data_IF_470802856652
#
_entry.id   IF_470802856652
#
_cell.length_a   1.000
_cell.length_b   1.000
_cell.length_c   1.000
_cell.angle_alpha   90.00
_cell.angle_beta   90.00
_cell.angle_gamma   90.00
#
_symmetry.space_group_name_H-M   'P 1'
#
loop_
_entity.id
_entity.type
_entity.pdbx_description
1 polymer ?
#
# COMPACT_ATOMS: atom_id res chain seq x y z
N UNK A 1 -7.04 46.09 -57.88
CA UNK A 1 -7.69 45.64 -56.64
C UNK A 1 -7.01 45.73 -55.69
N UNK A 2 -6.91 46.45 -54.87
CA UNK A 2 -6.28 46.04 -53.17
C UNK A 2 -7.10 45.33 -52.31
N UNK A 3 -6.56 44.54 -51.79
CA UNK A 3 -7.33 43.82 -50.79
C UNK A 3 -7.41 44.39 -49.41
N UNK A 4 -8.09 45.03 -48.45
CA UNK A 4 -7.83 45.66 -47.74
C UNK A 4 -7.93 44.11 -46.51
N UNK A 5 -7.04 44.52 -45.65
CA UNK A 5 -6.64 43.68 -44.63
C UNK A 5 -7.23 44.22 -43.50
N UNK A 6 -8.15 43.40 -43.25
CA UNK A 6 -9.01 43.73 -41.76
C UNK A 6 -8.27 43.30 -40.65
N UNK A 7 -7.08 44.11 -40.17
CA UNK A 7 -6.97 43.86 -38.82
C UNK A 7 -7.49 44.21 -37.50
N UNK A 8 -7.55 42.82 -37.26
CA UNK A 8 -8.47 42.82 -35.96
C UNK A 8 -8.01 43.02 -35.06
N UNK A 9 -8.14 44.55 -34.02
CA UNK A 9 -7.40 45.25 -33.07
C UNK A 9 -7.99 44.30 -32.32
N UNK A 10 -7.20 43.63 -31.17
CA UNK A 10 -7.65 43.24 -30.06
C UNK A 10 -8.59 44.03 -29.12
N UNK A 11 -9.65 43.27 -29.00
CA UNK A 11 -10.26 44.16 -28.01
C UNK A 11 -9.09 44.88 -26.48
N UNK A 12 -9.96 45.96 -26.46
CA UNK A 12 -9.47 46.73 -25.33
C UNK A 12 -8.51 45.97 -23.81
N UNK A 13 -7.54 45.33 -23.47
CA UNK A 13 -7.45 44.52 -22.53
C UNK A 13 -8.26 45.71 -20.90
N UNK A 14 -9.15 45.32 -20.88
CA UNK A 14 -9.67 46.18 -19.43
C UNK A 14 -8.69 45.54 -17.91
N UNK A 15 -8.21 46.44 -17.92
CA UNK A 15 -7.03 46.83 -16.87
C UNK A 15 -8.13 46.72 -15.58
N UNK A 16 -7.90 45.91 -14.53
CA UNK A 16 -8.62 46.14 -13.29
C UNK A 16 -7.28 46.83 -12.22
N UNK A 17 -7.46 47.90 -11.64
CA UNK A 17 -7.09 47.71 -10.51
C UNK A 17 -7.48 46.68 -9.31
N UNK A 18 -6.44 45.63 -9.15
CA UNK A 18 -6.80 44.74 -7.73
C UNK A 18 -6.13 45.29 -6.59
N UNK A 19 -6.78 45.86 -5.53
CA UNK A 19 -5.81 46.38 -4.50
C UNK A 19 -5.63 45.02 -3.18
N UNK A 20 -6.21 43.93 -3.56
CA UNK A 20 -6.46 42.56 -2.68
C UNK A 20 -6.12 41.43 -3.44
N UNK A 21 -5.50 40.93 -4.30
CA UNK A 21 -5.48 39.55 -5.11
C UNK A 21 -5.36 38.03 -4.15
N UNK A 22 -6.77 37.63 -4.50
CA UNK A 22 -7.28 36.52 -3.93
C UNK A 22 -7.18 35.29 -4.40
N UNK A 23 -6.55 35.50 -5.64
CA UNK A 23 -6.66 34.09 -6.80
C UNK A 23 -7.37 34.29 -7.41
N UNK A 24 -7.55 32.81 -8.50
CA UNK A 24 -7.83 33.22 -9.34
C UNK A 24 -9.24 32.39 -9.30
N UNK A 25 -9.82 32.85 -10.23
CA UNK A 25 -11.61 32.39 -10.29
C UNK A 25 -11.76 31.85 -12.11
N UNK A 26 -11.99 31.04 -12.50
CA UNK A 26 -12.10 30.27 -13.76
C UNK A 26 -13.80 29.82 -13.40
N UNK A 27 -14.25 30.06 -12.50
CA UNK A 27 -16.13 29.32 -12.07
C UNK A 27 -16.74 30.58 -13.18
N UNK A 28 -16.86 31.33 -12.78
CA UNK A 28 -18.12 32.63 -13.39
C UNK A 28 -16.97 32.90 -14.51
N UNK A 29 -17.95 33.57 -15.60
CA UNK A 29 -17.37 33.83 -16.88
C UNK A 29 -16.70 34.94 -16.62
N UNK A 30 -15.70 35.69 -17.40
CA UNK A 30 -14.59 36.49 -17.21
C UNK A 30 -15.19 37.71 -16.96
N UNK A 31 -16.15 38.51 -17.61
CA UNK A 31 -17.06 39.44 -17.23
C UNK A 31 -17.66 39.89 -15.80
N UNK A 32 -17.57 38.28 -14.87
CA UNK A 32 -18.41 37.98 -13.56
C UNK A 32 -17.53 38.02 -13.01
N UNK A 33 -15.98 38.02 -13.11
CA UNK A 33 -15.34 37.70 -11.81
C UNK A 33 -15.13 38.88 -11.27
N UNK A 34 -14.72 38.65 -9.41
CA UNK A 34 -14.77 39.83 -8.98
C UNK A 34 -13.18 40.70 -8.76
N UNK A 35 -13.72 41.93 -8.35
CA UNK A 35 -12.19 42.78 -8.75
C UNK A 35 -10.93 42.32 -7.82
N UNK A 36 -11.30 41.47 -6.83
CA UNK A 36 -10.04 40.66 -5.92
C UNK A 36 -9.44 39.53 -7.22
N UNK A 37 -10.59 39.03 -7.69
CA UNK A 37 -9.67 37.73 -8.49
C UNK A 37 -9.53 37.91 -9.90
N UNK A 38 -8.37 36.86 -10.75
CA UNK A 38 -8.74 37.37 -12.33
C UNK A 38 -8.94 35.73 -12.80
N UNK A 39 -9.76 35.59 -14.13
CA UNK A 39 -9.99 34.76 -14.74
C UNK A 39 -8.92 34.06 -15.35
N UNK A 40 -7.75 34.61 -15.16
CA UNK A 40 -6.55 34.09 -15.84
C UNK A 40 -5.10 34.42 -15.08
N UNK A 41 -4.38 33.80 -14.48
CA UNK A 41 -3.62 34.11 -13.96
C UNK A 41 -2.01 32.93 -14.27
N UNK A 42 -1.63 33.38 -15.60
CA UNK A 42 -0.41 32.29 -15.88
C UNK A 42 0.69 32.79 -14.93
N UNK A 43 1.36 32.27 -14.74
CA UNK A 43 3.03 32.14 -13.67
C UNK A 43 2.89 33.15 -12.83
N UNK A 44 1.46 33.23 -12.19
CA UNK A 44 1.30 34.17 -11.02
C UNK A 44 0.68 33.39 -9.74
N UNK A 45 0.86 33.47 -8.96
CA UNK A 45 0.12 32.90 -7.33
C UNK A 45 -0.07 33.90 -5.98
N UNK A 46 -0.73 33.82 -5.73
CA UNK A 46 -0.86 34.27 -4.19
C UNK A 46 -0.10 33.97 -3.30
N UNK A 47 0.52 34.84 -3.10
CA UNK A 47 1.23 34.58 -1.38
C UNK A 47 0.73 35.09 -0.08
N UNK A 48 0.38 36.12 0.51
CA UNK A 48 -1.01 36.62 1.06
C UNK A 48 -1.90 37.59 0.62
N UNK A 49 -2.78 38.03 1.24
CA UNK A 49 -4.00 39.02 1.02
C UNK A 49 -3.28 40.01 0.03
N UNK A 50 -2.92 40.12 -0.83
CA UNK A 50 -2.64 41.40 -1.67
C UNK A 50 -1.08 41.36 -2.20
N UNK A 51 -0.41 40.86 -1.56
CA UNK A 51 0.90 39.87 -2.49
C UNK A 51 0.48 39.11 -3.26
N UNK A 52 1.67 39.16 -4.64
CA UNK A 52 1.48 38.05 -5.67
C UNK A 52 3.46 37.25 -5.84
N UNK A 53 3.35 36.68 -6.15
CA UNK A 53 4.79 35.68 -6.19
C UNK A 53 4.50 34.81 -7.83
N UNK A 54 5.94 34.96 -8.18
CA UNK A 54 5.75 34.28 -9.47
C UNK A 54 5.98 32.71 -9.24
N UNK A 55 5.15 31.68 -9.60
CA UNK A 55 4.97 30.80 -9.63
C UNK A 55 6.06 29.58 -9.91
N UNK A 56 6.28 29.02 -9.17
CA UNK A 56 7.69 27.64 -9.12
C UNK A 56 7.99 27.14 -9.62
N UNK A 57 9.01 27.49 -10.89
CA UNK A 57 9.07 26.74 -12.11
C UNK A 57 9.39 25.13 -11.75
N UNK A 58 9.36 23.96 -13.01
CA UNK A 58 10.05 23.03 -12.54
C UNK A 58 11.28 22.80 -13.66
N UNK A 59 12.35 22.15 -13.24
CA UNK A 59 13.21 21.99 -14.20
C UNK A 59 13.81 20.53 -14.10
N UNK A 60 14.09 20.31 -15.46
CA UNK A 60 14.30 18.78 -15.89
C UNK A 60 15.50 17.78 -14.78
N UNK A 61 15.65 17.35 -13.80
CA UNK A 61 16.50 16.76 -13.21
C UNK A 61 17.74 15.59 -14.20
N UNK A 62 16.70 14.52 -14.12
CA UNK A 62 17.49 13.47 -15.14
C UNK A 62 15.92 13.08 -15.91
N UNK A 63 16.47 11.92 -17.03
CA UNK A 63 15.81 11.09 -17.89
C UNK A 63 16.29 9.67 -17.63
N UNK A 64 14.84 9.07 -17.92
CA UNK A 64 15.18 7.57 -18.34
C UNK A 64 13.98 6.91 -19.21
N UNK A 65 14.37 5.55 -19.64
CA UNK A 65 14.17 4.95 -21.25
C UNK A 65 12.01 4.83 -20.92
N UNK A 66 12.03 4.52 -19.35
CA UNK A 66 10.51 4.44 -19.29
C UNK A 66 9.59 5.65 -18.40
N UNK A 67 8.14 5.43 -18.71
CA UNK A 67 7.88 6.32 -17.72
C UNK A 67 8.43 6.16 -16.39
N UNK A 68 8.17 7.70 -15.72
CA UNK A 68 8.63 7.44 -14.38
C UNK A 68 7.00 7.24 -13.03
N UNK A 69 7.42 5.86 -13.33
CA UNK A 69 5.93 5.00 -11.92
C UNK A 69 6.25 5.73 -10.60
N UNK A 70 6.86 6.10 -9.93
CA UNK A 70 7.62 6.52 -8.53
C UNK A 70 8.77 6.57 -8.54
N UNK A 71 9.04 7.93 -7.18
CA UNK A 71 10.84 7.93 -7.34
C UNK A 71 10.37 7.74 -5.33
N UNK A 72 11.32 7.40 -4.61
CA UNK A 72 11.67 6.95 -3.40
C UNK A 72 13.22 7.59 -2.69
N UNK A 73 13.21 7.66 -1.61
CA UNK A 73 14.28 7.93 -0.89
C UNK A 73 14.35 6.28 0.44
N UNK A 74 15.25 6.12 0.05
CA UNK A 74 15.86 5.04 1.13
C UNK A 74 17.17 5.15 1.96
N UNK A 75 16.69 5.47 3.19
CA UNK A 75 17.70 5.95 4.59
C UNK A 75 18.09 4.66 5.25
N UNK A 76 19.60 4.33 4.75
CA UNK A 76 20.06 3.55 5.90
C UNK A 76 21.33 3.62 6.39
N UNK A 77 21.75 3.54 7.77
CA UNK A 77 22.86 3.60 8.31
C UNK A 77 23.03 5.41 7.61
N UNK A 78 22.25 6.26 8.04
CA UNK A 78 22.39 7.92 7.49
C UNK A 78 23.05 8.13 6.04
N UNK A 79 23.27 7.20 5.32
CA UNK A 79 23.41 7.07 3.80
C UNK A 79 21.59 6.91 3.01
N UNK A 80 21.28 8.32 2.40
CA UNK A 80 20.41 8.32 1.58
C UNK A 80 20.93 7.58 -0.06
N UNK A 81 19.90 6.59 -0.61
CA UNK A 81 20.25 6.39 -1.82
C UNK A 81 18.44 6.93 -2.51
N UNK A 82 18.27 6.94 -3.91
CA UNK A 82 17.77 7.56 -3.99
C UNK A 82 17.21 6.35 -5.16
N UNK A 83 15.26 5.66 -5.37
CA UNK A 83 15.30 4.60 -6.07
C UNK A 83 13.91 5.43 -6.93
N UNK A 84 14.22 5.05 -7.87
CA UNK A 84 13.44 5.40 -9.16
C UNK A 84 12.92 4.39 -10.27
N UNK A 85 11.67 4.18 -9.87
CA UNK A 85 11.21 3.12 -10.75
C UNK A 85 10.55 3.69 -12.03
N UNK A 86 11.31 3.74 -13.11
CA UNK A 86 10.43 4.05 -14.59
C UNK A 86 10.77 2.62 -15.24
N UNK A 87 9.04 2.95 -15.98
CA UNK A 87 8.97 1.92 -17.07
C UNK A 87 8.83 0.30 -16.14
N UNK A 88 9.54 -0.63 -16.46
CA UNK A 88 9.63 -1.72 -15.74
C UNK A 88 11.01 -2.13 -14.67
N UNK A 89 11.93 -1.42 -15.12
CA UNK A 89 12.94 -1.06 -14.19
C UNK A 89 13.37 0.17 -12.83
N UNK A 90 13.77 -0.56 -12.26
CA UNK A 90 13.87 -0.01 -10.94
C UNK A 90 15.49 0.15 -10.58
N UNK A 91 15.92 1.72 -10.29
CA UNK A 91 17.28 2.44 -10.53
C UNK A 91 17.08 2.73 -8.95
N UNK A 92 18.61 2.62 -8.65
CA UNK A 92 19.39 2.99 -7.72
C UNK A 92 20.43 3.76 -7.58
N UNK A 93 20.03 4.97 -7.22
CA UNK A 93 21.21 6.19 -7.68
C UNK A 93 21.55 6.04 -9.20
N UNK A 94 20.47 6.06 -10.24
CA UNK A 94 21.22 5.46 -11.77
C UNK A 94 21.35 4.04 -11.92
N UNK A 95 21.63 3.60 -11.07
CA UNK A 95 22.35 1.98 -11.53
C UNK A 95 21.07 1.18 -11.51
N UNK A 96 20.86 0.49 -12.64
CA UNK A 96 19.73 -0.87 -12.74
C UNK A 96 19.88 -1.79 -11.39
N UNK A 97 18.94 -1.94 -10.73
CA UNK A 97 18.76 -2.91 -9.58
C UNK A 97 17.60 -4.07 -9.67
N UNK A 98 16.71 -3.96 -10.30
CA UNK A 98 15.82 -4.82 -10.75
C UNK A 98 14.92 -4.24 -12.40
N UNK A 99 14.76 -5.58 -12.74
CA UNK A 99 13.83 -4.80 -14.54
C UNK A 99 12.46 -5.47 -14.44
N UNK A 100 11.80 -6.29 -13.58
CA UNK A 100 10.78 -6.73 -13.80
C UNK A 100 9.87 -6.32 -13.52
N UNK A 101 10.06 -4.51 -12.81
CA UNK A 101 8.42 -4.01 -12.67
C UNK A 101 7.39 -4.10 -13.16
N UNK A 102 6.01 -3.94 -12.74
CA UNK A 102 4.93 -3.44 -13.70
C UNK A 102 5.17 -1.91 -13.92
N UNK A 103 5.11 -1.42 -15.08
CA UNK A 103 4.80 -0.15 -16.19
C UNK A 103 3.38 0.17 -15.60
N UNK A 104 3.41 0.27 -14.38
CA UNK A 104 1.96 1.29 -13.60
C UNK A 104 3.21 2.07 -12.62
N UNK A 105 1.83 3.29 -12.12
CA UNK A 105 2.28 3.80 -10.77
C UNK A 105 2.58 3.00 -9.74
N UNK A 106 3.42 3.40 -8.61
CA UNK A 106 3.84 2.69 -7.71
C UNK A 106 3.80 3.20 -6.30
N UNK A 107 3.65 2.79 -4.92
CA UNK A 107 3.29 3.21 -4.17
C UNK A 107 4.45 2.46 -3.32
N UNK A 108 5.53 3.09 -2.00
CA UNK A 108 6.74 2.96 -1.70
C UNK A 108 6.75 2.92 -0.39
N UNK A 109 7.54 2.28 0.91
CA UNK A 109 7.25 2.51 2.29
C UNK A 109 8.41 2.07 3.07
N UNK A 110 9.31 2.93 3.67
CA UNK A 110 10.50 1.99 4.39
C UNK A 110 10.09 1.40 5.73
N UNK A 111 10.33 0.29 6.12
CA UNK A 111 10.00 -0.34 7.20
C UNK A 111 10.76 -0.73 7.68
N UNK A 112 11.66 -0.56 8.87
CA UNK A 112 13.20 -1.14 9.58
C UNK A 112 14.13 -0.59 8.26
N UNK A 113 14.74 -2.24 8.14
CA UNK A 113 16.00 -1.78 6.85
C UNK A 113 15.85 -1.90 5.20
N UNK A 114 14.48 -2.25 5.09
CA UNK A 114 14.36 -2.30 3.77
C UNK A 114 12.83 -1.50 3.20
N UNK A 115 13.20 -1.03 2.21
CA UNK A 115 11.93 -0.25 1.17
C UNK A 115 11.22 -1.31 0.59
N UNK A 116 10.06 -1.26 0.33
CA UNK A 116 8.96 -2.08 0.05
C UNK A 116 8.55 -1.24 -1.02
N UNK A 117 8.01 -1.69 -2.40
CA UNK A 117 8.01 -1.09 -3.60
C UNK A 117 6.62 -1.83 -4.41
N UNK A 118 5.23 -1.17 -4.12
CA UNK A 118 3.80 -2.09 -5.02
C UNK A 118 3.56 -1.31 -5.99
N UNK A 119 3.02 -2.18 -6.89
CA UNK A 119 3.35 -1.46 -8.04
C UNK A 119 1.46 -1.73 -9.03
N UNK A 120 1.12 -2.70 -8.56
CA UNK A 120 -0.05 -3.42 -8.80
C UNK A 120 0.15 -4.43 -9.60
N UNK A 121 1.37 -5.30 -10.31
CA UNK A 121 1.92 -6.18 -10.48
C UNK A 121 2.34 -6.72 -9.60
N UNK A 122 3.52 -6.06 -9.23
CA UNK A 122 4.52 -6.84 -8.47
C UNK A 122 4.78 -5.66 -6.89
N UNK A 123 4.95 -6.73 -6.24
CA UNK A 123 6.13 -6.38 -4.85
C UNK A 123 7.01 -6.49 -4.93
N UNK A 124 7.78 -5.79 -4.16
CA UNK A 124 9.66 -5.56 -4.52
C UNK A 124 9.86 -5.38 -2.60
N UNK A 125 11.02 -5.78 -2.33
CA UNK A 125 11.99 -4.94 -1.69
C UNK A 125 13.18 -4.52 -2.01
N UNK A 126 13.94 -3.38 -1.66
CA UNK A 126 15.00 -3.03 -1.70
C UNK A 126 15.97 -3.28 -0.57
N UNK A 127 16.64 -3.72 0.15
CA UNK A 127 17.44 -3.66 1.74
C UNK A 127 19.02 -3.19 1.40
N UNK A 128 19.16 -1.98 0.32
CA UNK A 128 20.38 -0.98 0.20
C UNK A 128 21.29 -1.47 -0.52
N UNK A 129 21.36 -3.05 -1.24
CA UNK A 129 21.57 -4.36 -1.87
C UNK A 129 21.41 -4.52 -3.28
N UNK A 130 20.06 -5.51 -2.37
CA UNK A 130 19.07 -6.35 -3.81
C UNK A 130 18.21 -5.32 -4.01
N UNK A 131 17.01 -5.70 -5.07
CA UNK A 131 16.30 -4.99 -5.14
C UNK A 131 15.39 -7.08 -5.74
N UNK A 132 14.54 -7.56 -5.11
CA UNK A 132 14.31 -8.71 -5.61
C UNK A 132 12.06 -8.56 -4.74
N UNK A 133 11.68 -9.52 -5.71
CA UNK A 133 10.27 -9.93 -5.03
C UNK A 133 10.09 -10.33 -3.76
N UNK A 134 9.39 -9.70 -2.98
CA UNK A 134 8.97 -10.16 -1.39
C UNK A 134 8.98 -11.45 -1.23
N UNK A 135 8.32 -12.18 -2.13
CA UNK A 135 8.28 -13.71 -1.90
C UNK A 135 9.21 -14.52 -1.77
N UNK A 136 10.04 -13.84 -2.24
CA UNK A 136 11.70 -14.66 -2.08
C UNK A 136 12.01 -14.40 -0.57
N UNK A 137 11.70 -13.51 0.25
CA UNK A 137 12.08 -13.32 1.97
C UNK A 137 10.57 -13.51 2.55
N UNK A 138 9.99 -14.07 2.42
CA UNK A 138 8.45 -13.95 2.50
C UNK A 138 8.13 -15.34 4.00
N UNK A 139 7.99 -14.09 4.92
CA UNK A 139 7.96 -15.47 6.23
C UNK A 139 7.40 -16.44 6.53
N UNK A 140 8.03 -17.66 6.80
CA UNK A 140 7.04 -19.00 6.58
C UNK A 140 6.80 -19.38 8.05
N UNK A 141 5.24 -19.01 8.53
CA UNK A 141 4.71 -18.88 9.70
C UNK A 141 4.75 -20.56 10.30
N UNK A 142 4.93 -20.55 11.57
CA UNK A 142 4.78 -22.06 12.51
C UNK A 142 3.16 -21.80 12.77
N UNK A 143 2.00 -22.43 11.77
CA UNK A 143 1.18 -22.71 11.98
C UNK A 143 -0.15 -22.89 12.94
N UNK A 144 0.81 -24.51 13.24
CA UNK A 144 0.02 -25.14 15.00
C UNK A 144 1.48 -25.64 15.38
N UNK A 145 1.59 -25.70 16.70
CA UNK A 145 2.30 -26.19 17.58
C UNK A 145 1.59 -27.60 18.69
N UNK A 146 2.77 -27.93 19.17
CA UNK A 146 1.96 -29.06 20.25
C UNK A 146 1.09 -30.35 19.41
N UNK A 147 1.53 -30.36 18.00
CA UNK A 147 0.37 -31.38 17.52
C UNK A 147 1.35 -33.32 17.70
N UNK A 148 -0.21 -33.68 17.67
CA UNK A 148 0.10 -35.05 18.60
C UNK A 148 0.39 -36.17 16.73
N UNK A 149 1.12 -36.98 16.22
CA UNK A 149 1.33 -37.61 15.32
C UNK A 149 0.24 -37.58 14.34
N UNK A 150 -0.93 -38.38 15.14
CA UNK A 150 -2.23 -38.30 13.91
C UNK A 150 -2.95 -37.23 13.42
N UNK A 151 -2.42 -35.60 14.75
CA UNK A 151 -3.13 -34.42 14.01
C UNK A 151 -3.17 -33.72 15.70
N UNK A 152 -4.46 -32.84 15.30
CA UNK A 152 -4.63 -31.44 16.55
C UNK A 152 -3.65 -30.88 16.73
N UNK A 153 -3.66 -30.42 18.14
CA UNK A 153 -2.69 -29.63 18.52
C UNK A 153 -3.20 -28.00 18.64
N UNK A 154 -2.37 -26.89 18.67
CA UNK A 154 -3.19 -25.48 19.22
C UNK A 154 -2.58 -24.52 18.00
N UNK A 155 -3.73 -24.14 17.34
CA UNK A 155 -2.89 -22.57 16.30
C UNK A 155 -2.29 -21.79 17.05
N UNK A 156 -1.25 -21.61 16.24
CA UNK A 156 -0.34 -20.29 16.62
C UNK A 156 -0.11 -19.17 15.63
N UNK A 157 0.42 -19.67 14.35
CA UNK A 157 0.21 -18.22 12.88
C UNK A 157 -0.50 -18.73 12.14
N UNK A 158 -0.79 -17.86 11.44
CA UNK A 158 -1.41 -18.11 10.20
C UNK A 158 -0.68 -18.31 8.67
N UNK A 159 -1.28 -18.87 7.90
CA UNK A 159 -0.67 -18.66 6.61
C UNK A 159 -0.26 -17.58 6.09
N UNK A 160 0.96 -17.41 5.70
CA UNK A 160 1.01 -16.08 5.04
C UNK A 160 0.65 -16.25 3.54
N UNK A 161 -0.04 -14.91 3.19
CA UNK A 161 -0.67 -14.48 1.99
C UNK A 161 0.86 -14.65 0.57
N UNK A 162 2.12 -14.03 1.19
CA UNK A 162 3.30 -14.41 0.49
C UNK A 162 4.40 -15.81 0.26
N UNK A 163 3.63 -16.75 1.04
CA UNK A 163 4.51 -17.74 0.88
C UNK A 163 3.75 -18.90 0.36
N UNK A 164 4.19 -19.94 0.02
CA UNK A 164 3.49 -21.20 -0.26
C UNK A 164 4.05 -21.94 1.28
N UNK A 165 4.83 -21.84 1.92
CA UNK A 165 5.71 -22.92 3.11
C UNK A 165 4.84 -22.41 4.01
N UNK A 166 4.80 -23.17 4.54
CA UNK A 166 4.55 -23.52 6.38
C UNK A 166 4.81 -24.42 7.17
N UNK A 167 5.17 -24.33 8.72
CA UNK A 167 5.67 -25.59 9.38
C UNK A 167 4.60 -25.50 10.49
N UNK A 168 5.04 -26.78 10.61
CA UNK A 168 4.26 -27.57 12.27
C UNK A 168 4.84 -28.26 13.02
N UNK A 169 4.90 -28.07 13.81
CA UNK A 169 5.82 -28.90 14.95
C UNK A 169 5.22 -29.58 15.82
N UNK A 170 5.39 -30.99 16.33
CA UNK A 170 5.07 -31.78 16.65
C UNK A 170 5.80 -32.19 17.70
N UNK A 171 4.91 -33.12 18.85
CA UNK A 171 5.22 -33.65 20.22
C UNK A 171 4.88 -35.35 19.49
N UNK A 172 6.93 -35.91 19.44
CA UNK A 172 6.47 -37.19 19.37
C UNK A 172 6.43 -38.21 20.52
N UNK A 173 5.31 -38.65 20.22
CA UNK A 173 5.06 -40.00 21.62
C UNK A 173 6.29 -41.21 21.57
N UNK A 174 7.47 -41.00 20.71
CA UNK A 174 8.25 -42.08 20.28
C UNK A 174 8.29 -43.40 20.03
N UNK A 175 7.20 -43.62 19.24
CA UNK A 175 6.71 -44.66 18.99
C UNK A 175 5.87 -44.64 17.28
N UNK A 176 5.07 -43.47 17.39
CA UNK A 176 4.75 -43.26 15.53
C UNK A 176 5.52 -43.04 14.77
N UNK A 177 5.32 -43.72 13.31
CA UNK A 177 5.95 -43.40 12.19
C UNK A 177 5.62 -42.41 11.18
N UNK A 178 4.40 -42.07 11.72
CA UNK A 178 3.15 -41.34 10.14
C UNK A 178 2.96 -40.28 11.24
N UNK A 179 3.06 -39.06 10.50
CA UNK A 179 2.73 -37.61 10.72
C UNK A 179 1.25 -36.97 9.85
N UNK A 180 0.50 -36.57 10.79
CA UNK A 180 -0.36 -36.26 9.92
C UNK A 180 -0.18 -34.58 9.76
N UNK A 181 -0.36 -33.82 8.62
CA UNK A 181 -0.04 -32.43 8.93
C UNK A 181 -1.43 -32.02 8.27
N UNK A 182 -1.42 -30.74 8.64
CA UNK A 182 -2.54 -29.77 8.60
C UNK A 182 -3.30 -29.50 7.32
N UNK A 183 -2.95 -30.55 5.95
CA UNK A 183 -3.27 -29.98 4.89
C UNK A 183 -3.04 -31.19 4.06
N UNK A 184 -3.80 -31.59 3.01
CA UNK A 184 -3.20 -32.32 2.24
C UNK A 184 -3.33 -32.12 0.49
N UNK A 185 -3.42 -32.52 -0.16
CA UNK A 185 -2.84 -32.01 -1.65
C UNK A 185 -1.48 -30.71 -1.66
N UNK A 186 -0.76 -31.51 -1.19
CA UNK A 186 0.63 -30.49 -1.33
C UNK A 186 1.54 -30.44 -2.48
N UNK A 187 2.33 -29.81 -2.76
CA UNK A 187 3.46 -30.09 -3.76
C UNK A 187 4.56 -30.78 -2.93
N UNK A 188 4.74 -31.88 -4.44
CA UNK A 188 5.55 -32.99 -4.21
C UNK A 188 6.77 -32.45 -4.03
N UNK A 189 7.47 -31.23 -4.53
CA UNK A 189 8.74 -31.24 -4.84
C UNK A 189 9.37 -30.35 -3.52
N UNK A 190 8.51 -29.93 -2.58
CA UNK A 190 9.18 -29.68 -1.46
C UNK A 190 8.50 -30.62 -0.06
N UNK A 191 9.51 -30.63 0.71
CA UNK A 191 9.64 -31.02 2.06
C UNK A 191 10.76 -31.20 3.10
N UNK A 192 10.72 -30.32 3.98
CA UNK A 192 11.73 -30.69 5.33
C UNK A 192 11.23 -30.88 6.45
N UNK A 193 12.25 -31.76 7.22
CA UNK A 193 12.01 -32.34 8.52
C UNK A 193 13.10 -32.03 9.29
N UNK A 194 12.79 -32.17 10.37
CA UNK A 194 13.65 -31.52 11.34
C UNK A 194 13.24 -32.01 12.57
N UNK A 195 14.35 -32.96 13.13
CA UNK A 195 14.03 -34.32 14.72
C UNK A 195 15.10 -33.32 15.59
N UNK A 196 14.59 -32.64 16.71
CA UNK A 196 15.38 -32.43 17.78
C UNK A 196 15.71 -33.67 18.86
N UNK A 197 17.03 -33.81 18.85
CA UNK A 197 18.15 -35.06 19.15
C UNK A 197 18.27 -34.80 20.74
N UNK A 198 18.67 -35.95 21.35
CA UNK A 198 18.64 -35.91 23.19
C UNK A 198 19.45 -34.99 24.06
N UNK A 199 19.81 -34.34 23.29
CA UNK A 199 21.02 -33.10 23.52
C UNK A 199 20.77 -31.39 22.85
N UNK A 200 19.10 -31.92 22.33
CA UNK A 200 18.37 -30.46 22.39
C UNK A 200 19.05 -29.74 21.19
N UNK A 201 19.78 -30.39 20.34
CA UNK A 201 20.24 -30.24 18.62
C UNK A 201 18.58 -30.40 17.83
N UNK A 202 18.74 -29.03 17.08
CA UNK A 202 18.14 -30.13 15.85
C UNK A 202 18.78 -30.55 14.45
N UNK A 203 18.26 -31.62 14.13
CA UNK A 203 19.11 -32.13 12.97
C UNK A 203 18.11 -32.42 11.57
N UNK A 204 18.60 -31.87 10.69
CA UNK A 204 17.70 -32.17 9.30
C UNK A 204 17.72 -33.83 9.04
N UNK A 205 16.15 -34.30 8.73
CA UNK A 205 16.15 -35.22 8.32
C UNK A 205 16.01 -35.61 6.76
N UNK A 206 16.79 -36.61 5.92
CA UNK A 206 16.78 -37.24 4.56
C UNK A 206 15.53 -37.56 3.84
N UNK A 207 15.15 -37.02 3.19
CA UNK A 207 14.02 -37.93 2.45
C UNK A 207 14.05 -38.94 1.76
N UNK A 208 13.55 -40.06 2.04
CA UNK A 208 14.30 -41.51 1.47
C UNK A 208 14.98 -42.21 2.29
N UNK A 209 15.99 -41.70 2.82
CA UNK A 209 16.72 -42.25 3.87
C UNK A 209 15.73 -42.19 5.34
N UNK A 210 15.27 -41.31 5.87
CA UNK A 210 14.71 -41.23 7.20
C UNK A 210 13.27 -41.27 7.27
N UNK A 211 12.69 -41.10 6.09
CA UNK A 211 11.11 -40.50 6.26
C UNK A 211 10.80 -40.90 4.49
N UNK A 212 9.62 -41.05 4.08
CA UNK A 212 8.79 -41.03 2.85
C UNK A 212 7.80 -39.93 3.14
N UNK A 213 7.31 -38.96 1.79
CA UNK A 213 6.34 -38.04 2.21
C UNK A 213 5.16 -38.42 0.89
N UNK A 214 4.19 -38.49 1.59
CA UNK A 214 2.83 -38.45 0.46
C UNK A 214 2.61 -37.31 0.37
N UNK A 215 2.76 -36.59 -0.57
CA UNK A 215 2.20 -34.71 -0.30
C UNK A 215 0.53 -34.99 -0.64
N UNK A 216 -0.16 -36.72 -1.47
CA UNK A 216 -1.49 -36.73 -1.66
C UNK A 216 -2.43 -36.41 -0.39
N UNK A 217 -1.87 -37.34 0.20
CA UNK A 217 -2.77 -37.32 1.56
C UNK A 217 -2.17 -36.50 3.10
N UNK A 218 -0.91 -35.52 2.70
CA UNK A 218 -0.18 -34.56 3.40
C UNK A 218 0.21 -35.34 5.02
N UNK A 219 0.75 -36.62 4.49
CA UNK A 219 1.61 -37.99 5.91
C UNK A 219 3.29 -37.17 5.33
N UNK A 220 4.11 -37.35 6.70
CA UNK A 220 5.49 -37.77 6.42
C UNK A 220 5.41 -38.96 7.23
N UNK A 221 5.75 -40.16 6.73
CA UNK A 221 6.26 -41.59 7.57
C UNK A 221 7.68 -41.52 8.15
N UNK A 222 8.33 -41.78 8.84
CA UNK A 222 9.34 -42.19 9.92
C UNK A 222 9.54 -43.58 9.18
N UNK A 223 11.30 -44.00 9.00
CA UNK A 223 11.23 -45.15 8.62
C UNK A 223 11.75 -46.10 9.90
N UNK A 224 11.85 -47.25 9.83
CA UNK A 224 11.84 -47.80 11.20
C UNK A 224 12.83 -47.49 12.62
N UNK A 225 14.24 -46.69 11.83
CA UNK A 225 15.13 -46.46 12.59
C UNK A 225 15.68 -45.44 12.69
N UNK A 226 14.37 -44.45 12.14
CA UNK A 226 14.25 -42.66 12.19
C UNK A 226 13.20 -42.35 12.83
N UNK A 227 12.60 -43.23 13.40
CA UNK A 227 10.96 -43.13 14.02
C UNK A 227 11.74 -41.97 15.32
N UNK A 228 11.10 -40.44 15.89
CA UNK A 228 11.11 -39.68 16.68
C UNK A 228 11.35 -40.14 17.91
N UNK A 229 12.44 -40.21 18.45
CA UNK A 229 12.39 -40.39 20.27
C UNK A 229 11.21 -39.42 20.88
N UNK A 230 10.30 -40.16 21.79
CA UNK A 230 9.49 -38.79 23.08
C UNK A 230 10.16 -37.96 23.10
N UNK A 231 9.75 -36.74 22.84
CA UNK A 231 10.27 -35.26 23.55
C UNK A 231 11.23 -35.10 24.61
N UNK A 232 12.28 -34.55 24.46
CA UNK A 232 13.06 -34.33 25.87
C UNK A 232 12.95 -33.82 26.84
N UNK A 233 11.98 -32.43 26.18
CA UNK A 233 11.09 -31.85 26.91
C UNK A 233 9.92 -31.55 26.93
N UNK A 234 9.26 -31.96 28.12
CA UNK A 234 7.21 -32.31 28.43
C UNK A 234 7.05 -31.14 28.12
N UNK A 235 6.06 -30.89 26.65
CA UNK A 235 5.31 -30.31 26.30
C UNK A 235 5.77 -29.42 25.12
N UNK A 236 7.39 -29.59 25.09
CA UNK A 236 8.00 -28.64 23.77
C UNK A 236 7.79 -29.74 22.35
N UNK A 237 7.80 -29.19 21.36
CA UNK A 237 7.63 -29.88 20.11
C UNK A 237 9.38 -30.29 20.17
N UNK A 238 9.48 -31.89 19.57
CA UNK A 238 10.42 -32.38 19.19
C UNK A 238 10.75 -32.71 17.87
N UNK A 239 9.50 -32.36 16.56
CA UNK A 239 9.47 -31.96 15.20
C UNK A 239 8.83 -31.30 14.41
N UNK A 240 9.83 -31.28 13.68
CA UNK A 240 9.03 -29.92 12.65
C UNK A 240 9.15 -30.40 11.37
N UNK A 241 7.79 -30.05 10.77
CA UNK A 241 7.68 -30.28 9.44
C UNK A 241 7.33 -29.06 8.58
N UNK A 242 8.11 -28.66 8.10
CA UNK A 242 8.05 -27.39 6.62
C UNK A 242 7.43 -28.07 5.26
N UNK A 243 6.31 -27.63 5.46
CA UNK A 243 5.68 -28.16 3.59
C UNK A 243 5.10 -27.04 3.07
N UNK A 244 5.08 -26.95 1.40
CA UNK A 244 4.70 -26.22 0.00
C UNK A 244 3.04 -26.69 -0.24
N UNK A 245 2.86 -25.69 -0.20
CA UNK A 245 1.25 -25.45 -1.04
C UNK A 245 1.26 -24.43 -1.60
N UNK A 246 1.09 -24.88 -2.88
CA UNK A 246 0.73 -23.37 -3.67
C UNK A 246 -0.74 -23.11 -4.11
N UNK A 247 -1.31 -21.95 -3.49
CA UNK A 247 -2.53 -21.52 -3.54
C UNK A 247 -2.77 -20.36 -4.55
N UNK A 248 -3.61 -20.40 -6.00
CA UNK A 248 -3.57 -19.67 -6.69
C UNK A 248 -3.94 -18.26 -7.01
N UNK A 249 -4.27 -17.99 -5.40
CA UNK A 249 -5.15 -16.72 -5.67
C UNK A 249 -4.33 -15.68 -4.26
N UNK A 250 -3.28 -16.26 -3.69
CA UNK A 250 -2.99 -16.28 -2.44
C UNK A 250 -1.71 -14.74 -2.45
N UNK A 251 -1.13 -15.41 -3.48
CA UNK A 251 -0.02 -14.01 -3.30
C UNK A 251 -0.44 -12.91 -4.17
N UNK A 252 -1.85 -13.37 -5.68
CA UNK A 252 -2.49 -12.39 -6.45
C UNK A 252 -3.30 -11.16 -5.42
N UNK A 253 -3.64 -11.97 -4.03
CA UNK A 253 -4.16 -10.41 -3.20
C UNK A 253 -3.13 -9.15 -2.53
N UNK A 254 -2.15 -9.94 -2.91
CA UNK A 254 -0.80 -8.70 -2.23
C UNK A 254 -0.52 -8.09 -3.11
N UNK A 255 0.28 -8.68 -4.42
CA UNK A 255 1.12 -8.12 -5.46
C UNK A 255 0.13 -7.36 -6.23
N UNK A 256 -1.19 -7.81 -6.78
CA UNK A 256 -1.99 -6.84 -7.23
C UNK A 256 -2.78 -5.54 -6.58
N UNK A 257 -1.97 -4.77 -5.42
CA UNK A 257 -2.39 -4.12 -4.66
C UNK A 257 -0.93 -2.63 -5.30
N UNK A 258 -2.19 -1.51 -5.38
CA UNK A 258 -1.44 -0.75 -6.23
C UNK A 258 -1.42 0.49 -4.97
N UNK A 259 -2.12 0.60 -3.98
CA UNK A 259 -1.80 1.60 -2.91
C UNK A 259 -1.55 1.13 -1.65
N UNK A 260 -0.90 1.65 -0.93
CA UNK A 260 -0.17 1.27 0.06
C UNK A 260 -0.17 2.82 1.29
N UNK A 261 -0.21 2.27 2.54
CA UNK A 261 0.44 3.33 3.63
C UNK A 261 0.61 2.50 5.12
N UNK A 262 1.64 2.91 5.33
CA UNK A 262 2.08 2.80 7.09
C UNK A 262 1.11 3.35 7.89
N UNK A 263 0.48 2.20 8.70
CA UNK A 263 -0.78 2.53 10.06
C UNK A 263 -0.41 1.39 11.12
N UNK A 264 -0.72 1.36 12.10
CA UNK A 264 -1.06 0.52 13.59
C UNK A 264 -1.50 0.76 14.53
N UNK A 265 -1.44 0.36 15.27
CA UNK A 265 -2.08 0.50 16.97
C UNK A 265 -1.53 2.22 17.63
N UNK A 266 -2.35 2.66 17.31
CA UNK A 266 -2.12 4.03 18.23
C UNK A 266 -1.36 5.01 17.07
N UNK A 267 -1.95 4.93 15.58
CA UNK A 267 -1.37 5.39 14.55
C UNK A 267 0.42 5.36 14.46
N UNK A 268 0.86 4.05 15.20
CA UNK A 268 2.29 3.80 14.66
C UNK A 268 2.37 3.57 13.18
N UNK A 269 3.57 3.75 12.41
CA UNK A 269 3.93 3.57 11.03
C UNK A 269 4.98 2.12 11.55
N UNK A 270 4.39 1.17 11.46
CA UNK A 270 5.12 -0.32 11.62
C UNK A 270 4.35 -1.55 11.45
N UNK A 271 2.97 -1.49 10.70
CA UNK A 271 1.97 -1.52 9.68
C UNK A 271 2.53 -1.65 8.47
N UNK A 272 2.35 -2.25 7.21
CA UNK A 272 1.90 -1.98 5.90
C UNK A 272 0.48 -2.38 5.23
N UNK A 273 -0.23 -1.35 5.25
CA UNK A 273 -1.77 -1.51 4.58
C UNK A 273 -1.51 -1.66 2.82
N UNK A 274 -2.21 -2.51 2.46
CA UNK A 274 -2.26 -2.50 0.91
C UNK A 274 -3.68 -2.83 0.35
N UNK A 275 -3.89 -2.16 -0.59
CA UNK A 275 -5.08 -1.89 -1.33
C UNK A 275 -5.06 -1.65 -3.05
N UNK A 276 -6.02 -1.64 -3.22
CA UNK A 276 -6.27 -1.10 -4.69
C UNK A 276 -5.96 -2.37 -5.65
N UNK A 277 -6.36 -3.75 -5.46
CA UNK A 277 -6.56 -5.09 -5.99
C UNK A 277 -7.80 -4.80 -6.44
N UNK A 278 -7.61 -5.25 -8.25
CA UNK A 278 -8.96 -4.98 -9.01
C UNK A 278 -9.78 -6.22 -9.25
N UNK A 279 -9.28 -7.53 -8.58
CA UNK A 279 -10.46 -8.79 -8.24
C UNK A 279 -11.13 -8.55 -6.82
N UNK A 280 -10.63 -7.74 -5.89
CA UNK A 280 -11.01 -7.41 -4.65
C UNK A 280 -10.86 -5.53 -4.39
N UNK A 281 -11.74 -5.35 -4.79
CA UNK A 281 -11.73 -3.82 -4.99
C UNK A 281 -12.00 -3.02 -3.80
N UNK A 282 -13.27 -3.39 -3.05
CA UNK A 282 -13.23 -2.93 -1.56
C UNK A 282 -12.40 -3.38 0.02
N UNK A 283 -11.53 -4.80 -0.75
CA UNK A 283 -10.53 -4.92 0.27
C UNK A 283 -9.55 -4.46 0.43
N UNK A 284 -8.87 -4.47 1.80
CA UNK A 284 -7.46 -4.19 2.36
C UNK A 284 -6.92 -5.48 3.14
N UNK A 285 -5.32 -5.02 2.89
CA UNK A 285 -4.74 -6.15 3.71
C UNK A 285 -4.02 -5.55 4.33
N UNK A 286 -3.32 -6.26 5.62
CA UNK A 286 -2.31 -5.28 6.39
C UNK A 286 -1.26 -6.64 6.96
N UNK A 287 -0.12 -5.83 7.09
CA UNK A 287 1.25 -7.11 7.11
C UNK A 287 1.19 -7.07 8.82
N UNK A 288 1.88 -8.11 9.15
CA UNK A 288 2.46 -8.30 10.28
C UNK A 288 3.28 -6.93 11.42
N UNK A 289 3.33 -6.99 12.45
CA UNK A 289 4.07 -5.66 12.58
C UNK A 289 5.70 -5.80 12.65
N UNK A 290 6.21 -4.19 12.03
CA UNK A 290 7.67 -4.12 11.39
C UNK A 290 7.97 -5.22 10.68
N UNK A 291 7.06 -6.10 9.71
CA UNK A 291 7.26 -7.16 9.18
C UNK A 291 6.41 -7.33 7.81
N UNK A 292 6.59 -6.56 6.65
CA UNK A 292 5.92 -6.36 5.28
C UNK A 292 6.55 -7.86 4.76
N UNK A 293 7.33 -8.70 5.21
CA UNK A 293 7.12 -10.12 4.33
C UNK A 293 5.63 -11.12 4.90
N UNK A 294 5.12 -10.82 5.62
CA UNK A 294 4.42 -11.45 6.43
C UNK A 294 2.84 -10.97 6.04
N UNK A 295 2.28 -11.06 5.62
CA UNK A 295 0.50 -11.40 5.68
C UNK A 295 -0.21 -12.41 6.17
N UNK A 296 -0.71 -12.11 7.09
CA UNK A 296 -1.87 -13.13 7.79
C UNK A 296 -3.04 -13.02 6.78
N UNK A 297 -3.42 -14.75 6.66
CA UNK A 297 -4.28 -14.97 5.78
C UNK A 297 -5.48 -14.36 5.95
N UNK A 298 -6.27 -13.95 7.57
CA UNK A 298 -7.32 -13.25 7.72
C UNK A 298 -6.66 -12.41 8.42
N UNK A 299 -5.60 -11.46 7.73
CA UNK A 299 -5.34 -9.81 8.40
C UNK A 299 -5.91 -9.11 7.06
N UNK A 300 -7.07 -9.02 6.51
CA UNK A 300 -7.73 -8.24 6.01
C UNK A 300 -8.93 -7.65 6.39
N UNK A 301 -9.90 -6.43 5.41
CA UNK A 301 -11.00 -5.95 6.07
C UNK A 301 -11.64 -5.30 4.73
N UNK A 302 -13.07 -5.56 5.10
CA UNK A 302 -14.02 -5.14 3.80
C UNK A 302 -14.29 -3.85 4.10
N UNK A 303 -14.05 -2.50 3.28
CA UNK A 303 -14.36 -1.63 3.55
C UNK A 303 -15.63 -1.29 2.53
N UNK A 304 -16.46 -0.65 3.38
CA UNK A 304 -18.03 -0.52 1.83
C UNK A 304 -18.58 -1.58 1.57
N UNK A 305 -19.52 -1.32 0.74
CA UNK A 305 -19.97 -2.27 -0.33
C UNK A 305 -18.78 -2.60 -1.35
N UNK A 306 -19.04 -1.91 -2.85
CA UNK A 306 -18.48 -2.81 -4.11
C UNK A 306 -17.69 -1.83 -4.35
N UNK A 307 -17.40 -0.25 -3.97
CA UNK A 307 -16.25 0.57 -4.76
C UNK A 307 -14.99 0.55 -4.47
N UNK A 308 -14.07 0.71 -5.36
CA UNK A 308 -12.38 0.30 -5.20
C UNK A 308 -12.27 1.15 -3.71
N UNK A 309 -11.61 1.05 -3.18
CA UNK A 309 -10.01 1.76 -2.23
C UNK A 309 -9.09 2.36 -3.28
N UNK A 310 -9.65 3.54 -3.41
CA UNK A 310 -8.22 4.32 -4.16
C UNK A 310 -7.01 5.06 -3.24
N UNK A 311 -6.86 4.92 -1.59
CA UNK A 311 -5.81 5.35 -1.31
C UNK A 311 -5.80 5.41 0.23
N UNK A 312 -5.25 6.06 1.29
CA UNK A 312 -5.19 6.00 2.55
C UNK A 312 -4.70 7.58 2.61
N UNK A 313 -5.27 8.30 3.97
CA UNK A 313 -4.94 9.37 5.01
C UNK A 313 -4.65 8.98 5.87
N UNK A 314 -3.82 9.56 6.95
CA UNK A 314 -3.71 9.56 8.64
C UNK A 314 -4.31 11.14 9.09
N UNK A 315 -5.70 10.48 9.59
CA UNK A 315 -6.13 11.76 10.07
C UNK A 315 -6.20 11.97 11.73
N UNK A 316 -5.42 12.77 12.47
CA UNK A 316 -4.67 12.24 13.63
C UNK A 316 -4.49 10.59 14.27
N UNK A 317 -4.83 10.25 15.03
CA UNK A 317 -4.85 8.36 15.61
C UNK A 317 -5.58 7.62 14.14
N UNK A 318 -6.66 8.15 12.76
CA UNK A 318 -7.47 7.30 12.54
C UNK A 318 -6.54 7.05 11.17
N UNK A 319 -6.75 5.82 10.83
CA UNK A 319 -6.57 5.43 9.28
C UNK A 319 -7.53 6.16 8.55
N UNK A 320 -7.68 6.45 7.46
CA UNK A 320 -9.03 7.04 6.38
C UNK A 320 -8.65 6.38 5.37
N UNK A 321 -9.42 5.67 4.78
CA UNK A 321 -9.66 4.84 3.47
C UNK A 321 -10.27 5.60 2.52
N UNK A 322 -10.04 6.16 1.48
CA UNK A 322 -10.18 6.90 0.73
C UNK A 322 -11.02 6.43 -0.03
N UNK A 323 -12.60 5.88 -0.82
CA UNK A 323 -13.31 5.59 -1.81
C UNK A 323 -13.58 5.86 -2.99
N UNK A 324 -13.25 5.31 -4.27
CA UNK A 324 -14.09 6.01 -5.65
C UNK A 324 -15.02 6.86 -5.55
N UNK A 325 -15.97 6.39 -4.93
CA UNK A 325 -17.31 6.96 -4.90
C UNK A 325 -18.35 6.32 -5.60
N UNK A 326 -19.35 6.20 -4.44
CA UNK A 326 -20.62 5.94 -4.93
C UNK A 326 -22.05 6.16 -4.60
N UNK A 327 -22.98 5.52 -4.98
CA UNK A 327 -24.80 6.17 -4.29
C UNK A 327 -24.96 6.30 -2.74
N UNK A 328 -23.89 5.55 -2.26
CA UNK A 328 -24.25 5.79 -0.90
C UNK A 328 -23.43 6.79 -0.12
N UNK A 329 -22.62 7.48 -0.94
CA UNK A 329 -22.25 8.71 -0.73
C UNK A 329 -21.21 8.67 0.69
N UNK A 330 -20.96 7.44 1.33
CA UNK A 330 -20.04 6.99 2.64
C UNK A 330 -18.78 6.77 1.71
N UNK A 331 -17.84 7.72 1.36
CA UNK A 331 -16.73 7.58 0.43
C UNK A 331 -15.68 7.51 1.15
N UNK A 332 -15.34 7.99 2.73
CA UNK A 332 -14.30 7.80 3.56
C UNK A 332 -14.53 6.80 4.75
N UNK A 333 -13.80 5.99 5.12
CA UNK A 333 -13.86 4.39 6.38
C UNK A 333 -12.87 4.96 6.76
N UNK A 334 -12.96 5.64 8.23
CA UNK A 334 -11.65 5.85 9.23
C UNK A 334 -12.18 4.44 10.41
N UNK A 335 -10.69 3.79 10.64
CA UNK A 335 -10.37 2.44 11.06
C UNK A 335 -9.31 3.20 12.31
N UNK A 336 -9.65 2.60 13.69
CA UNK A 336 -8.71 2.93 14.72
C UNK A 336 -7.58 1.66 14.56
N UNK A 337 -6.63 2.00 15.06
CA UNK A 337 -5.80 0.76 15.49
C UNK A 337 -5.67 0.62 17.17
N UNK A 338 -6.24 -0.43 17.72
CA UNK A 338 -6.23 -0.44 19.32
C UNK A 338 -5.78 -2.44 19.12
N UNK A 339 -5.38 -2.59 20.42
CA UNK A 339 -4.90 -4.05 20.85
C UNK A 339 -6.33 -4.14 21.31
N UNK A 340 -6.79 -5.69 20.63
CA UNK A 340 -7.83 -6.55 21.52
C UNK A 340 -7.04 -7.91 21.38
N UNK A 341 -7.66 -8.37 22.72
CA UNK A 341 -7.03 -9.60 22.80
C UNK A 341 -5.97 -10.57 22.48
N UNK A 342 -5.12 -9.14 22.89
CA UNK A 342 -3.37 -9.36 22.98
C UNK A 342 -3.02 -9.16 21.32
N UNK A 343 -3.96 -8.87 20.28
CA UNK A 343 -3.69 -8.66 18.88
C UNK A 343 -4.39 -7.34 18.91
N UNK A 344 -3.38 -7.00 17.01
CA UNK A 344 -3.68 -5.68 16.42
C UNK A 344 -5.45 -6.24 15.93
N UNK A 345 -5.94 -4.93 16.47
CA UNK A 345 -7.21 -4.98 15.75
C UNK A 345 -7.46 -3.95 15.10
N UNK A 346 -7.92 -3.35 13.83
CA UNK A 346 -8.32 -2.19 13.13
C UNK A 346 -10.00 -1.96 12.76
N UNK A 347 -10.87 -2.10 13.74
CA UNK A 347 -12.58 -1.96 13.10
C UNK A 347 -12.24 -0.57 13.42
N UNK A 348 -13.58 -0.46 11.78
CA UNK A 348 -14.09 0.95 11.72
C UNK A 348 -15.12 1.27 12.86
N UNK A 349 -14.36 2.37 12.88
CA UNK A 349 -15.30 3.61 13.84
C UNK A 349 -15.79 4.60 13.14
N UNK A 350 -16.05 4.81 12.20
CA UNK A 350 -16.50 6.40 11.80
C UNK A 350 -16.59 5.85 9.82
N UNK A 351 -17.63 6.58 9.37
CA UNK A 351 -17.67 6.78 7.65
C UNK A 351 -18.38 8.39 7.55
N UNK A 352 -17.12 8.83 6.93
CA UNK A 352 -17.42 10.19 6.23
C UNK A 352 -18.17 10.44 4.75
N UNK A 353 -19.59 11.10 4.87
CA UNK A 353 -20.23 11.14 3.78
C UNK A 353 -19.24 12.63 3.27
N UNK A 354 -19.30 12.51 1.59
CA UNK A 354 -18.51 13.15 0.96
C UNK A 354 -18.26 12.58 -0.50
N UNK A 355 -17.64 13.09 -1.46
CA UNK A 355 -17.04 12.96 -2.64
C UNK A 355 -15.90 11.95 -2.70
N UNK A 356 -16.62 11.26 -3.64
CA UNK A 356 -15.33 9.88 -4.31
C UNK A 356 -14.08 10.79 -4.47
N UNK A 357 -12.94 10.14 -4.22
CA UNK A 357 -11.60 9.97 -4.86
C UNK A 357 -11.33 9.51 -6.26
N UNK A 358 -11.24 10.27 -7.50
CA UNK A 358 -10.84 10.21 -8.57
C UNK A 358 -9.56 9.93 -8.63
N UNK A 359 -8.28 10.15 -8.19
CA UNK A 359 -7.47 9.80 -8.22
C UNK A 359 -6.53 9.49 -6.96
N UNK A 360 -5.92 8.39 -6.15
CA UNK A 360 -4.83 7.92 -5.08
C UNK A 360 -3.66 8.56 -5.05
N UNK A 361 -3.49 9.14 -6.17
CA UNK A 361 -2.18 9.50 -6.80
C UNK A 361 -2.12 11.13 -6.24
N UNK A 362 -3.67 12.03 -5.84
CA UNK A 362 -3.33 13.34 -5.54
C UNK A 362 -3.77 13.27 -4.28
N UNK A 363 -3.71 12.31 -3.36
CA UNK A 363 -4.26 12.27 -1.76
C UNK A 363 -2.63 12.81 -1.11
N UNK A 364 -2.76 14.42 -0.85
CA UNK A 364 -1.36 14.41 -0.17
C UNK A 364 -1.75 15.22 0.88
N UNK A 365 -0.84 15.71 2.07
CA UNK A 365 -1.40 16.83 3.24
C UNK A 365 -0.63 17.98 3.06
N UNK A 366 -1.76 18.65 3.19
CA UNK A 366 -0.77 20.34 2.68
C UNK A 366 -1.20 20.70 4.74
N UNK A 367 0.17 20.77 5.12
CA UNK A 367 0.73 21.11 6.53
C UNK A 367 -0.42 19.66 7.50
N UNK A 368 -1.57 20.34 8.00
CA UNK A 368 -2.10 19.22 8.53
C UNK A 368 -2.99 18.62 7.95
N UNK A 369 -4.25 19.02 7.07
CA UNK A 369 -5.33 18.86 6.23
C UNK A 369 -4.73 17.67 4.94
N UNK A 370 -5.30 16.33 4.69
CA UNK A 370 -4.89 15.83 3.87
C UNK A 370 -6.18 16.05 3.21
N UNK A 371 -5.87 16.63 1.43
CA UNK A 371 -6.73 16.62 -0.01
C UNK A 371 -6.07 15.70 -0.88
N UNK A 372 -7.30 15.58 -1.10
CA UNK A 372 -7.99 14.75 -2.50
C UNK A 372 -8.55 15.33 -3.80
N UNK A 373 -8.46 14.40 -4.85
CA UNK A 373 -9.66 14.90 -5.75
C UNK A 373 -11.00 14.32 -5.55
N UNK A 374 -12.00 14.84 -6.04
CA UNK A 374 -12.80 14.16 -6.24
C UNK A 374 -13.19 14.51 -7.98
N UNK A 375 -14.42 14.09 -8.72
CA UNK A 375 -15.24 14.46 -9.62
C UNK A 375 -15.83 16.11 -9.50
N UNK A 376 -15.68 16.47 -8.55
CA UNK A 376 -16.19 17.81 -8.12
C UNK A 376 -15.26 18.73 -7.39
N UNK A 377 -14.15 18.33 -7.52
CA UNK A 377 -12.90 19.21 -7.07
C UNK A 377 -11.84 18.83 -6.02
N UNK A 378 -11.48 19.11 -5.59
CA UNK A 378 -10.71 18.99 -4.48
C UNK A 378 -11.15 19.14 -3.32
N UNK A 379 -10.90 18.25 -2.08
CA UNK A 379 -11.55 18.37 -0.94
C UNK A 379 -10.27 17.96 0.26
N UNK A 380 -10.93 18.74 0.77
CA UNK A 380 -10.12 17.81 2.43
C UNK A 380 -10.62 17.94 3.67
N UNK A 381 -10.34 16.58 3.96
CA UNK A 381 -10.50 15.99 5.38
C UNK A 381 -10.57 17.27 6.91
N UNK A 382 -11.92 17.73 7.09
CA UNK A 382 -10.99 18.67 7.80
C UNK A 382 -12.23 18.83 9.35
N UNK A 383 -11.87 19.35 10.42
CA UNK A 383 -12.99 19.41 11.66
C UNK A 383 -13.95 20.57 11.76
N UNK A 384 -15.57 20.51 12.13
CA UNK A 384 -15.82 21.19 12.00
C UNK A 384 -16.22 22.17 13.20
N UNK A 385 -15.22 23.67 13.04
CA UNK A 385 -15.19 24.53 13.95
C UNK A 385 -16.15 24.74 15.29
N UNK A 386 -17.40 24.43 15.37
CA UNK A 386 -18.46 24.03 16.44
C UNK A 386 -18.63 22.44 16.96
N UNK A 387 -18.86 21.66 16.59
CA UNK A 387 -18.75 20.33 17.18
C UNK A 387 -17.07 19.39 16.99
N UNK A 388 -16.47 19.45 16.65
CA UNK A 388 -15.21 19.11 16.31
C UNK A 388 -15.49 17.76 15.53
N UNK A 389 -16.93 17.42 14.58
CA UNK A 389 -16.83 16.29 13.77
C UNK A 389 -16.42 16.77 12.60
N UNK A 390 -15.75 15.80 11.97
CA UNK A 390 -14.98 15.39 10.76
C UNK A 390 -16.03 15.46 9.09
N UNK A 391 -15.36 16.28 8.79
CA UNK A 391 -15.99 16.68 7.24
C UNK A 391 -15.60 16.89 5.93
N UNK A 392 -15.67 15.94 5.39
CA UNK A 392 -15.31 16.58 3.97
C UNK A 392 -16.05 18.13 3.52
N UNK A 393 -14.42 18.39 2.95
CA UNK A 393 -14.92 20.80 2.73
C UNK A 393 -14.34 20.43 1.38
N UNK A 394 -14.42 21.34 0.00
CA UNK A 394 -14.39 21.58 -1.16
C UNK A 394 -13.59 22.48 -0.79
N UNK A 395 -12.24 22.88 -1.48
CA UNK A 395 -10.97 23.57 -1.54
C UNK A 395 -10.91 24.13 -2.66
N UNK A 396 -11.65 23.95 -3.76
CA UNK A 396 -11.08 23.91 -4.89
C UNK A 396 -12.40 24.76 -5.79
N UNK A 397 -13.02 25.21 -5.05
CA UNK A 397 -14.75 26.06 -5.57
C UNK A 397 -14.09 27.17 -7.08
N UNK A 398 -13.48 27.35 -6.46
CA UNK A 398 -13.05 28.74 -8.04
C UNK A 398 -12.72 27.87 -8.84
N UNK A 399 -11.97 26.75 -9.17
CA UNK A 399 -11.27 25.88 -9.74
C UNK A 399 -11.94 24.89 -10.52
N UNK A 400 -13.10 24.44 -10.53
CA UNK A 400 -13.77 23.11 -10.38
C UNK A 400 -14.46 23.12 -11.78
N UNK A 401 -15.05 24.08 -12.31
CA UNK A 401 -15.29 24.11 -13.53
C UNK A 401 -14.05 23.74 -14.78
N UNK A 402 -13.05 24.46 -14.24
CA UNK A 402 -11.71 23.71 -14.90
C UNK A 402 -11.22 22.34 -14.70
N UNK A 403 -11.55 22.13 -13.71
CA UNK A 403 -11.30 20.49 -13.31
C UNK A 403 -12.42 19.60 -13.99
N UNK A 404 -13.53 19.96 -13.66
CA UNK A 404 -14.79 18.51 -14.29
C UNK A 404 -14.90 18.26 -15.84
N UNK A 405 -13.75 19.06 -16.42
CA UNK A 405 -13.35 18.88 -17.83
C UNK A 405 -12.60 17.81 -18.34
N UNK A 406 -11.47 17.91 -17.43
CA UNK A 406 -10.60 16.97 -17.46
C UNK A 406 -10.31 15.56 -17.42
N UNK A 407 -9.61 14.56 -17.31
CA UNK A 407 -9.07 13.34 -17.15
C UNK A 407 -8.64 13.22 -15.78
N UNK A 408 -9.65 12.91 -14.97
CA UNK A 408 -8.85 12.88 -13.67
C UNK A 408 -8.22 11.56 -12.73
N UNK A 409 -8.43 10.50 -13.38
CA UNK A 409 -8.72 9.34 -12.96
C UNK A 409 -6.87 8.99 -12.84
N UNK A 410 -6.16 9.42 -13.97
CA UNK A 410 -4.44 9.63 -13.84
C UNK A 410 -3.43 10.50 -13.07
N UNK A 411 -4.72 11.90 -12.33
CA UNK A 411 -4.14 13.02 -11.69
C UNK A 411 -3.30 12.70 -10.68
N UNK A 412 -1.90 13.56 -10.64
CA UNK A 412 -1.01 13.01 -9.60
C UNK A 412 -0.70 14.58 -8.92
N UNK A 413 -0.71 14.47 -7.65
CA UNK A 413 -0.63 15.80 -6.92
C UNK A 413 0.77 15.65 -6.01
N UNK A 414 1.39 16.58 -5.61
CA UNK A 414 2.42 16.64 -4.43
C UNK A 414 2.33 18.33 -3.65
N UNK A 415 2.47 17.58 -2.49
CA UNK A 415 2.69 19.37 -1.95
C UNK A 415 4.32 19.70 -1.92
N UNK A 416 4.27 20.88 -1.68
CA UNK A 416 5.58 21.66 -2.25
C UNK A 416 5.88 22.69 -1.48
N UNK A 417 6.24 22.73 -0.35
CA UNK A 417 6.18 24.44 0.90
C UNK A 417 4.56 24.22 1.26
N UNK A 418 4.08 25.07 0.79
CA UNK A 418 2.85 25.78 0.88
C UNK A 418 1.58 25.78 0.19
N UNK A 419 2.17 24.57 -0.56
CA UNK A 419 1.18 24.48 -2.23
C UNK A 419 0.94 23.15 -2.38
N UNK A 420 -0.63 22.63 -2.61
CA UNK A 420 -0.84 21.44 -3.08
C UNK A 420 -0.87 21.99 -4.52
N UNK A 421 0.14 20.63 -5.32
CA UNK A 421 0.31 21.28 -6.92
C UNK A 421 -0.06 20.13 -7.61
N UNK A 422 -1.28 19.79 -7.99
CA UNK A 422 -1.98 18.95 -8.89
C UNK A 422 -1.28 18.97 -10.76
N UNK A 423 -1.28 18.07 -11.32
CA UNK A 423 -1.00 17.41 -12.63
C UNK A 423 -2.40 16.88 -13.03
N UNK A 424 -2.69 17.14 -13.88
CA UNK A 424 -3.81 16.36 -14.58
C UNK A 424 -4.43 17.01 -16.11
N UNK A 425 -4.62 15.80 -17.00
CA UNK A 425 -4.78 16.48 -18.56
C UNK A 425 -3.93 17.46 -19.46
N UNK A 426 -2.30 16.99 -18.87
CA UNK A 426 -0.76 17.61 -19.22
C UNK A 426 -1.26 18.49 -18.63
N UNK A 427 -1.61 19.08 -17.70
CA UNK A 427 -1.28 20.70 -17.24
C UNK A 427 -0.65 21.02 -16.02
#
# INVERSE_FOLDING_TARGET
MKRMGTSYKSAPKKKLGCSVFKGIDLYNSPDNVSPERSPSAPNMIRDVPGKVRKRMGYKKNEEYDGRINGMYAFTLSAEETTLVHAGTKLYANKTLVYSNMNDARSKGWQLGEKLYISDGGTFIYYDGTTAAPVTEIAYVPRVVIGRSPSGGGTPHEQLNLLSAYWSEGFLSDGSAAVYQLSYDGLDDDFIEVKVMTAANVWTEMVLGTNYTFDAANGTVTFLTGSIPAQSPITGADNVEIKAKKTRADYVSRIIKCDMSALFGVNAASDRLFVTGNPDFVNYDWFSEMNNAAYFPATAYSILGMNTRIKGYSIVNDRLAAHKQGDSDGRNIILREGKMQDGKAAFPIVNALQGAGTASGHTIAYLTTEPLFLSESGIYAITSADLTGERYTQNRSMFINSALAVEALCDATAVVFNDFYVLSVGGK
#
